data_IF_220917931733
#
_entry.id   IF_220917931733
#
_cell.length_a   1.000
_cell.length_b   1.000
_cell.length_c   1.000
_cell.angle_alpha   90.00
_cell.angle_beta   90.00
_cell.angle_gamma   90.00
#
_symmetry.space_group_name_H-M   'P 1'
#
loop_
_entity.id
_entity.type
_entity.pdbx_description
1 polymer ?
#
# COMPACT_ATOMS: atom_id res chain seq x y z
N UNK A 1 4.04 -13.18 -14.48
CA UNK A 1 3.12 -13.83 -13.22
C UNK A 1 4.51 -13.98 -12.13
N UNK A 2 5.50 -14.67 -12.01
CA UNK A 2 6.65 -15.41 -11.40
C UNK A 2 7.03 -14.06 -10.14
N UNK A 3 6.88 -12.52 -10.75
CA UNK A 3 7.31 -11.69 -9.64
C UNK A 3 6.07 -11.01 -8.90
N UNK A 4 5.08 -11.61 -9.43
CA UNK A 4 3.82 -11.01 -8.40
C UNK A 4 3.82 -12.06 -7.67
N UNK A 5 3.78 -13.40 -7.64
CA UNK A 5 3.80 -14.60 -6.78
C UNK A 5 4.71 -14.57 -5.71
N UNK A 6 6.01 -14.24 -6.19
CA UNK A 6 7.10 -13.80 -4.99
C UNK A 6 6.82 -12.47 -3.87
N UNK A 7 6.18 -11.82 -4.61
CA UNK A 7 5.83 -10.59 -4.26
C UNK A 7 4.12 -10.75 -2.82
N UNK A 8 3.57 -11.97 -3.65
CA UNK A 8 2.41 -12.41 -2.95
C UNK A 8 3.23 -12.69 -1.37
N UNK A 9 4.04 -13.64 -1.68
CA UNK A 9 4.93 -14.57 -0.64
C UNK A 9 5.28 -13.22 0.95
N UNK A 10 6.14 -12.16 -0.19
CA UNK A 10 6.62 -11.29 0.77
C UNK A 10 5.76 -10.10 1.07
N UNK A 11 3.86 -10.34 1.51
CA UNK A 11 3.77 -9.42 1.67
C UNK A 11 2.31 -10.36 2.72
N UNK A 12 2.51 -11.47 2.47
CA UNK A 12 1.17 -12.29 3.58
C UNK A 12 1.77 -12.28 5.11
N UNK A 13 2.77 -11.26 5.35
CA UNK A 13 3.01 -11.05 7.01
C UNK A 13 2.32 -9.69 7.48
N UNK A 14 0.99 -9.35 6.28
CA UNK A 14 0.74 -8.13 6.46
C UNK A 14 -1.04 -8.43 6.86
N UNK A 15 -1.49 -8.26 8.01
CA UNK A 15 -2.58 -7.99 8.61
C UNK A 15 -3.59 -7.19 7.65
N UNK A 16 -3.92 -7.94 6.53
CA UNK A 16 -4.81 -6.86 5.11
C UNK A 16 -6.47 -6.80 5.74
N UNK A 17 -6.52 -7.73 6.82
CA UNK A 17 -8.37 -7.80 7.37
C UNK A 17 -8.45 -5.95 8.12
N UNK A 18 -7.13 -5.19 8.07
CA UNK A 18 -7.47 -3.84 8.32
C UNK A 18 -8.11 -3.20 7.14
N UNK A 19 -6.98 -3.58 6.23
CA UNK A 19 -7.29 -3.14 5.06
C UNK A 19 -8.76 -3.12 3.91
N UNK A 20 -9.19 -4.32 4.28
CA UNK A 20 -10.46 -4.48 3.76
C UNK A 20 -11.52 -3.78 4.32
N UNK A 21 -11.47 -3.03 5.17
CA UNK A 21 -12.55 -1.83 5.56
C UNK A 21 -12.36 -0.09 4.76
N UNK A 22 -10.94 -0.43 3.97
CA UNK A 22 -10.86 0.33 2.97
C UNK A 22 -10.99 0.69 1.89
N UNK A 23 -12.16 1.57 1.36
CA UNK A 23 -12.52 1.07 0.11
C UNK A 23 -11.51 1.32 -0.67
N UNK A 24 -10.00 1.36 -0.30
CA UNK A 24 -9.09 1.04 -1.31
C UNK A 24 -9.09 -0.05 -1.94
N UNK A 25 -8.65 -0.24 -2.94
CA UNK A 25 -8.02 -1.91 -3.68
C UNK A 25 -6.94 -2.34 -3.25
N UNK A 26 -6.67 -3.06 -2.20
CA UNK A 26 -5.64 -4.22 -1.80
C UNK A 26 -4.36 -3.92 -2.26
N UNK A 27 -4.87 -4.03 -3.84
CA UNK A 27 -3.68 -4.12 -4.18
C UNK A 27 -2.69 -2.40 -4.12
N UNK A 28 -3.24 -1.48 -4.11
CA UNK A 28 -3.22 -0.48 -3.87
C UNK A 28 -2.48 0.03 -2.76
N UNK A 29 -2.98 -0.60 -1.97
CA UNK A 29 -2.82 -0.80 -0.16
C UNK A 29 -1.20 -1.12 -0.25
N UNK A 30 -1.00 -2.53 -0.52
CA UNK A 30 0.03 -3.46 -1.38
C UNK A 30 1.47 -2.22 -1.86
N UNK A 31 1.26 -1.88 -2.69
CA UNK A 31 1.90 -1.03 -3.77
C UNK A 31 2.51 0.59 -2.65
N UNK A 32 1.27 0.79 -2.20
CA UNK A 32 1.45 2.23 -0.64
C UNK A 32 2.23 1.82 0.05
N UNK A 33 2.52 0.67 0.79
CA UNK A 33 3.32 -0.11 1.73
C UNK A 33 4.32 -0.03 0.97
N UNK A 34 5.35 -0.97 0.19
CA UNK A 34 6.11 -0.95 -0.73
C UNK A 34 6.90 -0.05 -1.25
N UNK A 35 5.78 0.93 -1.33
CA UNK A 35 6.70 2.29 -2.03
C UNK A 35 7.61 3.06 -0.51
N UNK A 36 6.73 3.24 0.31
CA UNK A 36 7.07 3.98 1.59
C UNK A 36 8.44 2.87 2.03
N UNK A 37 8.00 1.33 2.17
CA UNK A 37 9.36 0.94 2.58
C UNK A 37 10.65 0.55 1.66
N UNK A 38 10.47 1.29 -0.11
CA UNK A 38 11.70 1.39 -0.58
C UNK A 38 12.19 3.12 -0.56
N UNK A 39 11.96 3.68 0.57
CA UNK A 39 12.30 4.90 0.55
C UNK A 39 11.38 6.06 0.32
N UNK A 40 10.03 5.85 -0.47
CA UNK A 40 9.74 7.24 -0.77
C UNK A 40 8.98 8.01 0.91
N UNK A 41 8.56 9.31 0.89
CA UNK A 41 7.64 10.11 1.92
C UNK A 41 6.39 9.10 1.53
N UNK A 42 5.93 9.55 3.09
CA UNK A 42 3.76 9.05 2.87
C UNK A 42 3.61 9.91 1.93
N UNK A 43 3.76 11.25 1.54
CA UNK A 43 3.52 12.27 0.40
C UNK A 43 3.48 11.64 -1.02
N UNK A 44 4.38 11.17 -0.86
CA UNK A 44 5.38 11.04 -2.02
C UNK A 44 4.08 9.72 -2.81
N UNK A 45 4.40 8.77 -1.73
CA UNK A 45 3.31 7.36 -1.67
C UNK A 45 1.77 8.14 -2.34
N UNK A 46 1.31 9.01 -1.72
CA UNK A 46 0.22 9.94 -1.83
C UNK A 46 -0.11 10.21 -3.70
N UNK A 47 0.87 11.32 -3.80
CA UNK A 47 1.00 11.40 -5.34
C UNK A 47 1.46 10.67 -5.96
N UNK A 48 2.08 9.20 -5.91
CA UNK A 48 2.12 7.82 -6.72
C UNK A 48 1.11 7.41 -6.81
N UNK A 49 0.10 7.13 -6.03
CA UNK A 49 -1.22 6.70 -5.91
C UNK A 49 -2.00 7.26 -6.76
N UNK A 50 -2.32 8.79 -6.38
CA UNK A 50 -3.30 9.87 -7.78
C UNK A 50 -3.00 9.13 -8.92
N UNK A 51 -1.38 9.26 -9.16
CA UNK A 51 -1.11 8.56 -11.10
C UNK A 51 -2.38 7.69 -11.49
N UNK A 52 -2.92 6.74 -10.43
CA UNK A 52 -3.51 5.57 -10.38
C UNK A 52 -4.48 5.79 -10.34
N UNK A 53 -5.64 6.88 -9.95
CA UNK A 53 -6.89 7.51 -9.69
C UNK A 53 -7.28 7.22 -8.39
N UNK A 54 -6.20 6.59 -7.13
CA UNK A 54 -6.95 6.61 -6.11
C UNK A 54 -6.12 8.00 -5.28
N UNK A 55 -7.00 9.00 -5.11
CA UNK A 55 -6.59 9.87 -3.59
C UNK A 55 -6.72 9.33 -2.65
N UNK A 56 -5.61 9.31 -2.11
CA UNK A 56 -5.30 8.83 -0.58
C UNK A 56 -4.24 9.18 0.44
N UNK A 57 -4.70 10.14 1.66
CA UNK A 57 -3.88 10.96 2.01
C UNK A 57 -3.07 10.55 2.69
N UNK A 58 -1.61 10.93 3.18
CA UNK A 58 -0.34 10.55 3.36
C UNK A 58 -0.68 9.95 4.65
N UNK A 59 -1.53 10.21 5.52
CA UNK A 59 -2.60 9.54 6.54
C UNK A 59 -2.70 8.12 6.79
N UNK A 60 -3.62 8.24 5.80
CA UNK A 60 -4.32 6.82 5.35
C UNK A 60 -2.91 6.23 4.77
N UNK A 61 -2.06 6.30 4.37
CA UNK A 61 -0.84 5.13 3.85
C UNK A 61 0.28 5.00 4.70
N UNK A 62 -0.18 6.87 5.77
CA UNK A 62 0.78 5.68 7.57
C UNK A 62 -0.30 4.82 8.26
N UNK A 63 -1.39 5.08 8.44
CA UNK A 63 -2.56 4.10 9.02
C UNK A 63 -1.69 2.39 8.10
N UNK A 64 -1.98 2.69 6.81
CA UNK A 64 -1.45 1.28 6.38
C UNK A 64 0.10 0.53 6.63
N UNK A 65 0.73 1.26 6.37
CA UNK A 65 1.95 0.81 7.00
C UNK A 65 2.40 -0.03 8.60
N UNK A 66 1.66 0.99 9.10
CA UNK A 66 1.40 1.12 11.10
C UNK A 66 0.71 0.21 11.47
N UNK A 67 -0.81 -0.37 11.26
CA UNK A 67 -1.78 -0.83 11.40
C UNK A 67 -2.15 -2.22 10.35
N UNK A 68 -1.42 -2.22 9.28
CA UNK A 68 -1.58 -3.80 8.16
C UNK A 68 -0.14 -4.59 8.90
#
# INVERSE_FOLDING_TARGET
MAEIDRLSERIAWIDLSFVERDRTPRWAIEIGIRCHLAGMSLREVSKHLERFGIDRSHVAIHNWVHKA
#
